data_IF_418359534201
#
_entry.id   IF_418359534201
#
_cell.length_a   1.000
_cell.length_b   1.000
_cell.length_c   1.000
_cell.angle_alpha   90.00
_cell.angle_beta   90.00
_cell.angle_gamma   90.00
#
_symmetry.space_group_name_H-M   'P 1'
#
loop_
_entity.id
_entity.type
_entity.pdbx_description
1 polymer ?
#
# COMPACT_ATOMS: atom_id res chain seq x y z
N UNK A 1 -9.97 16.84 13.97
CA UNK A 1 -10.18 15.48 14.84
C UNK A 1 -10.44 13.79 14.03
N UNK A 2 -11.63 13.50 14.20
CA UNK A 2 -11.52 12.84 13.38
C UNK A 2 -11.43 13.00 12.43
N UNK A 3 -11.90 14.29 11.30
CA UNK A 3 -11.48 14.78 10.18
C UNK A 3 -10.03 13.97 9.58
N UNK A 4 -9.00 14.76 10.61
CA UNK A 4 -7.64 14.33 10.71
C UNK A 4 -7.01 13.09 10.35
N UNK A 5 -7.79 12.50 11.35
CA UNK A 5 -7.78 11.09 11.37
C UNK A 5 -7.88 10.64 10.15
N UNK A 6 -8.38 10.49 9.82
CA UNK A 6 -8.86 9.90 8.13
C UNK A 6 -8.11 10.57 7.53
N UNK A 7 -7.55 11.65 7.16
CA UNK A 7 -6.75 11.98 6.35
C UNK A 7 -5.31 11.42 6.41
N UNK A 8 -4.85 10.77 7.83
CA UNK A 8 -3.34 10.26 8.16
C UNK A 8 -3.46 9.44 7.52
N UNK A 9 -4.95 8.66 7.66
CA UNK A 9 -4.67 7.09 7.19
C UNK A 9 -4.64 6.77 5.68
N UNK A 10 -5.33 8.05 5.29
CA UNK A 10 -5.22 7.74 3.40
C UNK A 10 -4.01 8.26 3.04
N UNK A 11 -3.66 8.72 3.64
CA UNK A 11 -1.99 9.22 3.37
C UNK A 11 -0.88 8.23 3.11
N UNK A 12 -1.28 7.75 4.75
CA UNK A 12 -0.25 6.47 4.87
C UNK A 12 -0.70 5.60 3.87
N UNK A 13 -1.68 4.84 3.54
CA UNK A 13 -1.70 4.36 2.21
C UNK A 13 -1.70 4.85 1.20
N UNK A 14 -1.33 5.59 0.68
CA UNK A 14 -1.00 5.93 -0.41
C UNK A 14 0.06 5.99 -0.26
N UNK A 15 1.30 6.21 0.83
CA UNK A 15 2.44 5.81 1.03
C UNK A 15 3.35 4.06 0.48
N UNK A 16 2.20 3.27 1.47
CA UNK A 16 2.13 2.46 1.21
C UNK A 16 1.98 1.91 -0.06
N UNK A 17 1.22 2.26 -1.18
CA UNK A 17 0.54 1.93 -2.23
C UNK A 17 2.40 2.55 -3.07
N UNK A 18 2.86 3.37 -3.15
CA UNK A 18 3.59 3.96 -3.82
C UNK A 18 5.01 3.62 -3.35
N UNK A 19 5.13 2.95 -2.48
CA UNK A 19 6.30 1.67 -1.94
C UNK A 19 6.16 0.26 -2.64
N UNK A 20 5.14 0.04 -2.65
CA UNK A 20 4.81 -1.14 -3.46
C UNK A 20 5.07 -0.77 -4.68
N UNK A 21 4.05 0.25 -5.20
CA UNK A 21 4.43 0.45 -6.79
C UNK A 21 5.59 0.39 -7.41
N UNK A 22 6.75 0.82 -6.62
CA UNK A 22 8.51 1.15 -6.59
C UNK A 22 9.33 -0.38 -6.64
N UNK A 23 8.89 -1.01 -6.00
CA UNK A 23 9.12 -1.98 -5.29
C UNK A 23 9.08 -3.07 -6.09
N UNK A 24 7.77 -3.19 -6.97
CA UNK A 24 7.46 -4.17 -8.41
C UNK A 24 8.22 -3.66 -9.19
N UNK A 25 8.36 -2.18 -9.69
CA UNK A 25 8.75 -1.42 -10.77
C UNK A 25 10.51 -2.08 -10.60
N UNK A 26 10.85 -1.90 -9.56
CA UNK A 26 12.81 -2.04 -9.35
C UNK A 26 12.98 -3.47 -9.53
N UNK A 27 11.99 -4.34 -8.83
CA UNK A 27 12.68 -5.50 -8.30
C UNK A 27 12.26 -6.41 -9.27
N UNK A 28 10.82 -5.96 -10.13
CA UNK A 28 10.44 -6.70 -10.72
C UNK A 28 9.42 -8.12 -10.11
N UNK A 29 8.95 -7.61 -9.00
CA UNK A 29 8.31 -8.44 -7.98
C UNK A 29 6.60 -7.77 -8.58
N UNK A 30 6.28 -9.35 -7.64
CA UNK A 30 4.40 -9.43 -8.31
C UNK A 30 4.45 -8.38 -7.15
N UNK A 31 2.80 -8.25 -7.04
CA UNK A 31 1.80 -7.46 -6.03
C UNK A 31 1.79 -8.04 -4.67
N UNK A 32 1.80 -9.63 -4.36
CA UNK A 32 2.16 -10.38 -3.45
C UNK A 32 3.40 -10.17 -2.72
N UNK A 33 4.66 -10.37 -4.00
CA UNK A 33 5.78 -10.57 -3.33
C UNK A 33 6.21 -9.10 -3.03
N UNK A 34 5.55 -7.78 -3.46
CA UNK A 34 5.86 -6.54 -2.87
C UNK A 34 5.35 -6.31 -1.21
N UNK A 35 3.89 -6.55 -1.07
CA UNK A 35 3.61 -6.69 0.21
C UNK A 35 4.00 -7.36 1.06
N UNK A 36 4.64 -8.87 0.57
CA UNK A 36 5.54 -9.56 1.86
C UNK A 36 6.86 -9.03 2.22
N UNK A 37 7.55 -8.07 1.02
CA UNK A 37 8.75 -7.32 1.11
C UNK A 37 8.16 -6.41 2.09
N UNK A 38 7.51 -5.72 2.10
CA UNK A 38 7.16 -4.50 3.01
C UNK A 38 7.11 -4.70 4.49
N UNK A 39 6.23 -6.03 4.75
CA UNK A 39 5.72 -6.73 5.55
C UNK A 39 4.62 -6.34 6.07
N UNK A 40 3.73 -5.93 5.22
CA UNK A 40 2.18 -5.54 4.95
C UNK A 40 1.21 -6.07 5.65
N UNK A 41 0.61 -5.72 6.30
CA UNK A 41 -0.33 -6.65 6.87
C UNK A 41 -1.89 -6.97 6.29
N UNK A 42 -2.70 -8.03 6.50
CA UNK A 42 -3.53 -8.08 5.80
C UNK A 42 -4.73 -7.14 5.51
N UNK A 43 -4.59 -6.24 6.78
CA UNK A 43 -6.22 -5.19 6.55
C UNK A 43 -5.41 -4.34 5.59
N UNK A 44 -4.27 -3.94 5.69
CA UNK A 44 -3.85 -3.06 4.61
C UNK A 44 -3.54 -3.86 3.30
N UNK A 45 -3.37 -4.52 3.08
CA UNK A 45 -3.43 -5.40 1.99
C UNK A 45 -4.59 -4.89 0.71
N UNK A 46 -5.50 -5.13 1.53
CA UNK A 46 -6.96 -5.12 1.01
C UNK A 46 -6.99 -3.74 0.60
N UNK A 47 -6.83 -2.84 1.05
CA UNK A 47 -7.07 -1.60 0.72
C UNK A 47 -5.88 -1.12 -0.47
N UNK A 48 -4.97 -2.01 -0.17
CA UNK A 48 -3.71 -1.45 -1.36
C UNK A 48 -4.21 -1.87 -2.43
N UNK A 49 -4.68 -3.42 -2.39
CA UNK A 49 -5.22 -4.21 -3.92
C UNK A 49 -6.15 -3.24 -4.30
N UNK A 50 -6.92 -2.65 -3.67
CA UNK A 50 -8.36 -2.19 -4.47
C UNK A 50 -7.60 -1.11 -4.99
N UNK A 51 -6.81 -0.32 -4.53
CA UNK A 51 -6.58 0.62 -4.93
C UNK A 51 -5.75 0.56 -6.21
N UNK A 52 -5.18 -0.32 -6.16
CA UNK A 52 -3.87 -0.65 -7.52
C UNK A 52 -5.02 -1.41 -8.42
N UNK A 53 -6.72 -1.43 -8.06
CA UNK A 53 -7.01 -2.49 -9.35
C UNK A 53 -8.10 -1.39 -9.93
N UNK A 54 -8.10 -0.62 -9.18
CA UNK A 54 -9.08 1.09 -9.94
C UNK A 54 -8.32 1.50 -11.03
#
# INVERSE_FOLDING_TARGET
REYAEECVKEYAIREKITSVKNLMNNMKLTLEQALNALGIPDKDREQIINQLQK
#
